data_IF_518257213603
#
_entry.id   IF_518257213603
#
_cell.length_a   1.000
_cell.length_b   1.000
_cell.length_c   1.000
_cell.angle_alpha   90.00
_cell.angle_beta   90.00
_cell.angle_gamma   90.00
#
_symmetry.space_group_name_H-M   'P 1'
#
loop_
_entity.id
_entity.type
_entity.pdbx_description
1 polymer ?
#
# COMPACT_ATOMS: atom_id res chain seq x y z
N UNK A 1 32.06 9.41 33.56
CA UNK A 1 32.12 8.27 32.86
C UNK A 1 32.32 9.04 31.38
N UNK A 2 31.48 10.27 31.40
CA UNK A 2 31.75 11.40 30.18
C UNK A 2 32.22 12.58 30.01
N UNK A 3 33.86 12.40 29.66
CA UNK A 3 35.28 13.47 28.90
C UNK A 3 35.32 13.69 27.82
N UNK A 4 34.25 13.90 26.91
CA UNK A 4 34.57 14.23 25.69
C UNK A 4 33.29 14.75 24.74
N UNK A 5 33.17 15.97 24.52
CA UNK A 5 32.17 16.33 23.36
C UNK A 5 31.15 15.23 22.74
N UNK A 6 31.82 14.78 21.74
CA UNK A 6 31.39 13.08 20.87
C UNK A 6 30.41 12.76 21.94
N UNK A 7 30.54 12.24 23.01
CA UNK A 7 29.75 12.00 23.68
C UNK A 7 28.35 11.97 24.21
N UNK A 8 28.23 13.85 24.02
CA UNK A 8 26.76 14.14 23.84
C UNK A 8 26.11 14.03 22.79
N UNK A 9 26.64 13.82 21.42
CA UNK A 9 26.10 13.57 20.44
C UNK A 9 26.15 12.91 19.81
N UNK A 10 26.61 11.50 20.92
CA UNK A 10 26.11 9.92 21.24
C UNK A 10 24.76 9.92 21.41
N UNK A 11 24.92 10.75 22.84
CA UNK A 11 23.65 10.69 23.85
C UNK A 11 22.25 11.38 23.12
N UNK A 12 22.72 12.37 22.59
CA UNK A 12 21.33 12.93 21.36
C UNK A 12 20.90 11.80 20.86
N UNK A 13 21.72 11.70 19.84
CA UNK A 13 20.99 10.63 18.59
C UNK A 13 20.61 9.51 19.49
N UNK A 14 20.93 8.68 20.36
CA UNK A 14 20.45 7.84 20.68
C UNK A 14 19.01 8.18 21.47
N UNK A 15 18.48 9.20 21.97
CA UNK A 15 17.70 10.02 22.61
C UNK A 15 16.87 9.83 21.42
N UNK A 16 16.99 10.60 20.65
CA UNK A 16 16.43 10.67 19.07
C UNK A 16 15.70 9.43 18.21
N UNK A 17 16.71 8.98 18.51
CA UNK A 17 16.65 7.50 18.01
C UNK A 17 15.22 6.03 18.67
N UNK A 18 15.61 6.62 20.32
CA UNK A 18 14.45 5.67 21.24
C UNK A 18 13.43 6.54 21.07
N UNK A 19 13.04 8.30 21.09
CA UNK A 19 11.78 8.68 20.61
C UNK A 19 11.22 8.49 19.23
N UNK A 20 12.20 8.04 17.99
CA UNK A 20 11.64 7.87 16.94
C UNK A 20 10.92 6.47 16.84
N UNK A 21 11.69 5.31 17.57
CA UNK A 21 10.77 4.26 17.64
C UNK A 21 10.14 3.79 18.36
N UNK A 22 9.61 5.21 19.75
CA UNK A 22 8.46 4.93 20.53
C UNK A 22 7.28 5.21 19.54
N UNK A 23 7.55 6.26 18.33
CA UNK A 23 6.19 6.78 17.50
C UNK A 23 5.92 5.50 16.78
N UNK A 24 6.72 4.52 16.18
CA UNK A 24 6.22 3.29 15.62
C UNK A 24 5.71 2.22 16.68
N UNK A 25 6.00 1.79 18.03
CA UNK A 25 5.25 1.38 18.73
C UNK A 25 3.73 1.38 19.19
N UNK A 26 3.92 3.08 19.13
CA UNK A 26 2.73 3.79 19.63
C UNK A 26 1.72 3.43 18.35
N UNK A 27 2.09 3.93 17.42
CA UNK A 27 1.31 3.68 16.15
C UNK A 27 0.61 1.91 16.02
N UNK A 28 1.81 0.83 16.36
CA UNK A 28 1.50 -0.27 16.35
C UNK A 28 0.59 -0.52 17.15
N UNK A 29 0.27 0.03 18.41
CA UNK A 29 -0.81 0.01 19.47
C UNK A 29 -1.57 0.76 18.76
N UNK A 30 -1.64 1.99 18.52
CA UNK A 30 -2.96 2.54 18.04
C UNK A 30 -3.43 2.03 17.17
N UNK A 31 -3.09 1.19 15.57
CA UNK A 31 -3.26 0.86 14.58
C UNK A 31 -4.62 -0.61 15.21
N UNK A 32 -4.82 -0.76 16.13
CA UNK A 32 -5.34 -2.28 16.92
C UNK A 32 -6.38 -1.76 17.76
N UNK A 33 -6.37 -0.60 17.99
CA UNK A 33 -7.36 0.10 18.53
C UNK A 33 -8.24 0.91 17.15
N UNK A 34 -7.72 1.78 16.45
CA UNK A 34 -8.09 2.19 15.33
C UNK A 34 -9.13 1.06 14.38
N UNK A 35 -8.47 0.14 14.34
CA UNK A 35 -9.18 -1.30 13.62
C UNK A 35 -10.37 -1.64 13.87
N UNK A 36 -10.81 -1.54 14.89
CA UNK A 36 -12.47 -1.51 15.85
C UNK A 36 -13.01 -0.69 15.14
N UNK A 37 -12.60 0.97 15.56
CA UNK A 37 -13.71 1.94 14.24
C UNK A 37 -13.58 1.73 12.62
N UNK A 38 -12.21 1.03 12.54
CA UNK A 38 -12.96 0.95 11.28
C UNK A 38 -13.32 0.09 10.12
N UNK A 39 -13.68 -1.10 11.20
CA UNK A 39 -14.78 -2.02 11.17
C UNK A 39 -16.24 -1.69 11.11
N UNK A 40 -16.32 -1.14 12.46
CA UNK A 40 -17.40 0.03 12.54
C UNK A 40 -17.86 0.91 11.49
N UNK A 41 -17.29 1.37 10.57
CA UNK A 41 -17.48 2.38 9.40
C UNK A 41 -17.05 1.46 8.21
N UNK A 42 -17.16 0.23 8.21
CA UNK A 42 -17.22 -0.89 7.15
C UNK A 42 -18.33 -1.06 7.04
N UNK A 43 -18.99 -1.65 8.53
CA UNK A 43 -20.20 -1.98 8.52
C UNK A 43 -21.32 -1.10 7.93
N UNK A 44 -21.17 0.21 8.68
CA UNK A 44 -22.12 1.31 7.63
C UNK A 44 -21.90 1.66 6.09
N UNK A 45 -20.96 1.29 6.12
CA UNK A 45 -20.65 1.64 4.21
C UNK A 45 -21.75 0.78 3.97
N UNK A 46 -21.52 -0.59 4.33
CA UNK A 46 -21.96 -1.85 3.60
C UNK A 46 -23.79 -1.67 3.67
N UNK A 47 -24.23 -1.09 5.14
CA UNK A 47 -25.46 -0.57 5.38
C UNK A 47 -26.46 0.26 4.52
N UNK A 48 -25.40 1.32 4.17
CA UNK A 48 -25.81 2.05 3.45
C UNK A 48 -25.42 2.05 1.62
N UNK A 49 -25.25 1.03 1.25
CA UNK A 49 -25.06 0.15 0.18
C UNK A 49 -23.76 1.32 -0.70
N UNK A 50 -23.07 1.91 0.14
CA UNK A 50 -21.84 3.19 -0.53
C UNK A 50 -20.49 1.77 -1.10
N UNK A 51 -20.26 2.56 -2.15
CA UNK A 51 -19.42 2.11 -3.04
C UNK A 51 -18.04 2.14 -2.52
N UNK A 52 -17.42 2.54 -1.38
CA UNK A 52 -16.49 2.70 -0.65
C UNK A 52 -15.92 3.01 0.79
N UNK A 53 -15.50 3.27 1.24
CA UNK A 53 -15.08 4.10 2.51
C UNK A 53 -13.54 4.92 2.01
N UNK A 54 -14.71 6.19 1.97
CA UNK A 54 -13.06 7.67 1.68
C UNK A 54 -11.84 7.53 3.08
N UNK A 55 -10.78 6.45 2.10
CA UNK A 55 -9.37 6.78 2.99
C UNK A 55 -8.84 7.89 3.41
N UNK A 56 -9.11 8.86 1.94
CA UNK A 56 -8.39 9.80 1.52
C UNK A 56 -9.07 10.77 0.65
N UNK A 57 -9.04 12.07 1.39
CA UNK A 57 -9.91 13.26 0.68
C UNK A 57 -9.46 13.73 0.26
N UNK A 58 -7.57 13.54 -0.06
CA UNK A 58 -6.80 14.43 -1.02
C UNK A 58 -6.63 14.10 -2.55
N UNK A 59 -5.88 12.49 -2.73
CA UNK A 59 -5.78 12.19 -4.40
C UNK A 59 -7.19 12.01 -4.27
N UNK A 60 -7.79 12.57 -5.93
CA UNK A 60 -9.41 11.68 -6.19
C UNK A 60 -9.69 10.20 -6.45
N UNK A 61 -8.45 9.41 -7.04
CA UNK A 61 -8.67 8.04 -7.25
C UNK A 61 -8.35 7.52 -5.59
N UNK A 62 -8.21 8.07 -4.42
CA UNK A 62 -8.12 7.23 -3.02
C UNK A 62 -9.31 7.50 -2.68
N UNK A 63 -10.36 8.05 -2.72
CA UNK A 63 -11.67 8.86 -2.04
C UNK A 63 -12.74 7.33 -2.77
N UNK A 64 -12.60 7.04 -3.56
CA UNK A 64 -13.57 5.99 -4.29
C UNK A 64 -12.84 5.07 -4.65
N UNK A 65 -11.72 3.93 -3.91
CA UNK A 65 -10.89 3.33 -4.75
C UNK A 65 -11.10 1.89 -5.66
N UNK A 66 -12.80 1.57 -5.41
CA UNK A 66 -13.52 0.66 -6.34
C UNK A 66 -14.11 1.52 -7.63
N UNK A 67 -14.32 2.79 -7.71
CA UNK A 67 -14.23 3.01 -8.52
C UNK A 67 -13.42 4.59 -9.25
N UNK A 68 -12.13 4.63 -8.63
CA UNK A 68 -10.63 4.68 -9.20
C UNK A 68 -10.38 4.92 -10.52
N UNK A 69 -10.77 5.48 -11.56
CA UNK A 69 -10.02 5.60 -12.88
C UNK A 69 -8.41 5.20 -12.50
N UNK A 70 -7.93 3.50 -13.13
CA UNK A 70 -6.71 3.67 -13.48
C UNK A 70 -6.09 4.89 -14.39
N UNK A 71 -6.68 5.60 -14.86
CA UNK A 71 -5.76 6.48 -16.21
C UNK A 71 -5.73 7.83 -14.85
N UNK A 72 -5.86 8.16 -13.78
CA UNK A 72 -6.32 8.95 -13.01
C UNK A 72 -4.96 9.67 -12.05
N UNK A 73 -4.22 8.74 -11.96
CA UNK A 73 -2.53 9.14 -11.63
C UNK A 73 -2.19 9.66 -12.89
N UNK A 74 -1.37 11.65 -12.71
CA UNK A 74 -0.44 11.80 -13.51
C UNK A 74 -1.32 12.56 -14.55
N UNK A 75 -2.68 12.90 -14.18
CA UNK A 75 -3.75 13.71 -15.34
C UNK A 75 -3.45 14.61 -15.43
N UNK A 76 -2.91 15.77 -14.18
CA UNK A 76 -2.31 17.18 -14.15
C UNK A 76 -1.86 17.58 -15.28
N UNK A 77 -0.36 16.66 -15.67
CA UNK A 77 0.11 17.30 -16.94
C UNK A 77 0.76 15.49 -17.19
N UNK A 78 1.54 15.23 -18.47
CA UNK A 78 2.53 14.44 -18.29
C UNK A 78 3.72 15.01 -17.98
N UNK A 79 4.53 13.98 -17.00
CA UNK A 79 6.10 14.50 -16.24
C UNK A 79 5.84 15.00 -15.31
N UNK A 80 4.34 15.03 -14.09
CA UNK A 80 4.15 15.89 -13.34
C UNK A 80 4.32 15.05 -12.34
N UNK A 81 4.93 14.92 -11.31
CA UNK A 81 4.89 14.09 -10.05
C UNK A 81 3.17 14.77 -9.17
N UNK A 82 2.39 13.55 -9.17
CA UNK A 82 1.89 13.66 -7.86
C UNK A 82 2.03 14.82 -6.76
N UNK A 83 0.99 15.40 -6.65
CA UNK A 83 1.51 16.24 -5.55
C UNK A 83 0.83 15.85 -4.19
N UNK A 84 -0.56 14.69 -3.98
CA UNK A 84 -1.05 14.38 -3.34
C UNK A 84 0.05 13.18 -2.39
N UNK A 85 0.31 13.29 -1.38
CA UNK A 85 0.85 12.56 -0.46
C UNK A 85 0.07 11.12 -0.40
N UNK A 86 -1.18 10.97 -0.38
CA UNK A 86 -2.08 9.61 -0.48
C UNK A 86 -2.36 9.25 -1.87
N UNK A 87 -1.68 9.67 -2.88
CA UNK A 87 -1.46 8.61 -4.24
C UNK A 87 -0.57 7.64 -4.27
N UNK A 88 0.36 7.68 -2.73
CA UNK A 88 1.67 6.56 -2.95
C UNK A 88 0.90 5.48 -2.04
N UNK A 89 -0.59 5.68 -1.56
CA UNK A 89 -0.69 4.09 -0.66
C UNK A 89 -1.33 2.99 -1.78
N UNK A 90 -1.74 3.61 -3.21
CA UNK A 90 -2.48 2.72 -3.99
C UNK A 90 -1.42 1.92 -4.64
N UNK A 91 -1.20 0.67 -4.41
CA UNK A 91 -0.54 -0.73 -5.05
C UNK A 91 -0.22 -0.33 -6.76
N UNK A 92 0.31 -0.33 -7.12
CA UNK A 92 0.50 -0.76 -8.64
C UNK A 92 -0.07 -1.78 -9.21
N UNK A 93 -1.23 -1.52 -10.29
CA UNK A 93 -1.72 -2.50 -10.74
C UNK A 93 -1.12 -4.26 -10.71
N UNK A 94 -2.24 -5.36 -10.60
CA UNK A 94 -1.39 -6.38 -10.54
C UNK A 94 -0.91 -7.25 -11.25
N UNK A 95 -0.83 -6.54 -12.65
CA UNK A 95 -0.41 -6.87 -14.18
C UNK A 95 1.17 -5.98 -14.51
N UNK A 96 1.59 -5.24 -13.55
CA UNK A 96 2.57 -4.29 -13.24
C UNK A 96 3.37 -5.11 -12.12
N UNK A 97 3.07 -5.81 -10.80
CA UNK A 97 3.49 -6.44 -9.94
C UNK A 97 4.45 -7.77 -10.60
N UNK A 98 5.88 -7.53 -10.72
CA UNK A 98 6.35 -9.12 -11.22
C UNK A 98 5.70 -9.87 -9.95
N UNK A 99 5.34 -11.30 -10.73
CA UNK A 99 4.73 -12.27 -10.28
C UNK A 99 5.77 -12.77 -9.42
N UNK A 100 5.95 -13.22 -7.96
CA UNK A 100 7.21 -13.47 -6.73
C UNK A 100 7.60 -14.61 -8.18
N UNK A 101 8.79 -14.30 -8.40
CA UNK A 101 9.53 -15.21 -9.12
C UNK A 101 9.71 -16.34 -8.49
N UNK A 102 9.52 -17.57 -8.86
CA UNK A 102 9.34 -18.93 -7.90
C UNK A 102 10.76 -19.15 -7.24
N UNK A 103 10.96 -19.08 -5.97
CA UNK A 103 11.82 -19.58 -5.09
C UNK A 103 12.78 -20.69 -5.17
N UNK A 104 13.86 -20.20 -5.84
CA UNK A 104 14.90 -21.47 -6.24
C UNK A 104 15.26 -22.43 -5.18
N UNK A 105 14.15 -22.37 -3.51
CA UNK A 105 14.56 -23.55 -2.67
C UNK A 105 13.07 -24.34 -2.11
N UNK A 106 13.18 -25.13 -3.60
CA UNK A 106 11.28 -26.02 -2.95
C UNK A 106 11.39 -27.30 -4.05
N UNK A 107 11.71 -28.50 -3.64
CA UNK A 107 12.16 -29.42 -4.60
C UNK A 107 11.03 -29.81 -5.23
N UNK A 108 11.66 -30.62 -6.75
CA UNK A 108 11.09 -32.27 -7.18
C UNK A 108 9.86 -32.58 -6.62
N UNK A 109 8.89 -32.54 -7.75
CA UNK A 109 7.52 -32.94 -7.69
C UNK A 109 6.75 -33.42 -8.32
N UNK A 110 6.64 -33.40 -9.65
CA UNK A 110 6.07 -34.16 -10.74
C UNK A 110 4.50 -33.88 -11.04
N UNK A 111 3.99 -33.83 -12.64
CA UNK A 111 2.48 -33.92 -13.04
C UNK A 111 1.95 -33.29 -13.99
N UNK A 112 2.77 -33.28 -15.26
CA UNK A 112 1.87 -33.86 -16.30
C UNK A 112 0.96 -33.25 -16.48
N UNK A 113 0.44 -32.11 -17.57
CA UNK A 113 0.94 -32.17 -18.76
C UNK A 113 -0.62 -31.19 -19.60
N UNK A 114 -0.20 -30.91 -20.67
CA UNK A 114 -0.81 -30.84 -21.89
C UNK A 114 -2.47 -30.14 -22.03
N UNK A 115 -2.70 -28.94 -22.66
CA UNK A 115 -2.21 -28.98 -23.79
C UNK A 115 -3.13 -27.40 -24.21
N UNK A 116 -2.24 -26.69 -25.33
CA UNK A 116 -2.55 -26.06 -26.66
C UNK A 116 -3.34 -24.66 -26.17
N UNK A 117 -2.86 -23.46 -26.46
CA UNK A 117 -3.12 -22.63 -27.64
C UNK A 117 -4.11 -22.33 -27.31
N UNK A 118 -4.88 -20.89 -27.73
CA UNK A 118 -5.31 -20.20 -28.63
C UNK A 118 -5.34 -19.01 -28.64
N UNK A 119 -5.21 -18.01 -28.67
CA UNK A 119 -5.57 -16.45 -29.04
C UNK A 119 -6.15 -16.47 -30.16
N UNK A 120 -7.69 -16.26 -29.90
CA UNK A 120 -8.64 -15.35 -30.76
C UNK A 120 -8.92 -14.10 -30.39
N UNK A 121 -8.58 -13.30 -31.07
CA UNK A 121 -9.06 -11.99 -31.31
C UNK A 121 -10.32 -11.62 -31.67
N UNK A 122 -11.27 -10.47 -31.84
CA UNK A 122 -12.42 -9.99 -32.33
C UNK A 122 -13.77 -10.69 -32.50
N UNK A 123 -14.78 -9.92 -32.33
CA UNK A 123 -15.37 -8.69 -32.20
C UNK A 123 -16.69 -8.19 -31.80
N UNK A 124 -16.88 -7.59 -31.46
CA UNK A 124 -18.05 -7.28 -30.63
C UNK A 124 -19.38 -6.91 -31.91
N UNK A 125 -20.43 -7.15 -31.82
CA UNK A 125 -22.16 -6.97 -33.19
C UNK A 125 -22.23 -5.57 -32.43
#
# INVERSE_FOLDING_TARGET
>A
MFKRKSSFFFLYFAVLFALFGSMFLHAHFRRKADMAMLLEKREMVRQLELTDLCLFTDARYTRHPSMADLNTPFQDYPLSFEHFPSGSLMAPPPHLTPSPLPSPLGGEGKGEGTDSVSVRKTPIP
#
